data_IF_715019919707
#
_entry.id   IF_715019919707
#
_cell.length_a   1.000
_cell.length_b   1.000
_cell.length_c   1.000
_cell.angle_alpha   90.00
_cell.angle_beta   90.00
_cell.angle_gamma   90.00
#
_symmetry.space_group_name_H-M   'P 1'
#
loop_
_entity.id
_entity.type
_entity.pdbx_description
1 polymer ?
#
# COMPACT_ATOMS: atom_id res chain seq x y z
N UNK A 1 -18.05 -27.79 -2.85
CA UNK A 1 -16.97 -27.52 -2.76
C UNK A 1 -16.46 -27.31 -3.71
N UNK A 2 -16.68 -25.98 -4.46
CA UNK A 2 -15.92 -25.94 -5.59
C UNK A 2 -14.49 -25.85 -5.34
N UNK A 3 -13.57 -26.38 -5.43
CA UNK A 3 -12.24 -25.56 -5.93
C UNK A 3 -12.10 -24.97 -6.58
N UNK A 4 -11.81 -23.51 -6.06
CA UNK A 4 -11.74 -22.56 -7.01
C UNK A 4 -9.80 -22.90 -7.58
N UNK A 5 -9.86 -23.09 -8.38
CA UNK A 5 -8.64 -23.17 -9.24
C UNK A 5 -7.77 -22.11 -9.11
N UNK A 6 -6.53 -22.76 -8.61
CA UNK A 6 -5.28 -21.34 -8.50
C UNK A 6 -5.54 -20.73 -9.49
N UNK A 7 -6.12 -19.96 -9.82
CA UNK A 7 -5.95 -18.74 -11.42
C UNK A 7 -4.18 -18.51 -11.58
N UNK A 8 -4.31 -19.19 -12.77
CA UNK A 8 -2.81 -18.66 -13.36
C UNK A 8 -2.48 -17.36 -13.57
N UNK A 9 -1.63 -16.92 -13.18
CA UNK A 9 -0.60 -15.79 -13.56
C UNK A 9 -1.62 -15.00 -14.95
N UNK A 10 -1.75 -13.45 -14.19
CA UNK A 10 -2.26 -12.87 -15.71
C UNK A 10 -0.96 -12.06 -16.06
N UNK A 11 -1.19 -11.67 -17.14
CA UNK A 11 -0.42 -10.48 -17.64
C UNK A 11 -0.35 -9.45 -16.81
N UNK A 12 -0.63 -9.00 -15.91
CA UNK A 12 -0.93 -7.97 -14.55
C UNK A 12 0.57 -7.76 -14.23
N UNK A 13 0.58 -8.86 -13.73
CA UNK A 13 2.32 -8.85 -12.90
C UNK A 13 3.43 -8.56 -13.22
N UNK A 14 3.47 -9.43 -14.73
CA UNK A 14 4.49 -9.18 -15.90
C UNK A 14 4.35 -7.58 -15.96
N UNK A 15 3.17 -7.17 -16.49
CA UNK A 15 3.35 -5.09 -16.77
C UNK A 15 3.72 -4.62 -15.75
N UNK A 16 3.60 -4.77 -14.11
CA UNK A 16 3.40 -4.26 -13.23
C UNK A 16 5.24 -4.03 -12.85
N UNK A 17 5.60 -5.68 -13.06
CA UNK A 17 6.70 -5.73 -12.52
C UNK A 17 7.68 -4.84 -13.68
N UNK A 18 7.83 -5.18 -14.79
CA UNK A 18 8.35 -3.62 -15.96
C UNK A 18 7.80 -2.82 -15.79
N UNK A 19 6.83 -2.11 -15.49
CA UNK A 19 6.43 -0.79 -15.26
C UNK A 19 7.84 -0.14 -13.83
N UNK A 20 7.63 -1.21 -12.61
CA UNK A 20 8.35 -0.94 -11.68
C UNK A 20 9.96 -0.49 -11.58
N UNK A 21 10.32 -1.74 -13.01
CA UNK A 21 12.06 -1.85 -13.42
C UNK A 21 12.16 -0.10 -14.28
N UNK A 22 11.04 0.08 -15.10
CA UNK A 22 11.61 0.86 -15.88
C UNK A 22 10.55 2.60 -15.68
N UNK A 23 9.64 2.66 -15.28
CA UNK A 23 8.70 3.55 -15.31
C UNK A 23 8.71 4.77 -16.69
N UNK A 24 9.35 4.44 -17.36
CA UNK A 24 8.66 4.84 -18.73
C UNK A 24 8.15 4.34 -20.33
N UNK A 25 8.06 2.93 -19.44
CA UNK A 25 6.64 2.06 -20.90
C UNK A 25 5.84 1.44 -20.42
N UNK A 26 5.20 2.28 -19.05
CA UNK A 26 3.91 2.26 -18.92
C UNK A 26 3.40 3.90 -18.30
N UNK A 27 2.05 3.95 -18.07
CA UNK A 27 1.79 5.01 -17.17
C UNK A 27 1.08 4.17 -15.86
N UNK A 28 1.29 5.54 -14.97
CA UNK A 28 0.52 5.36 -13.55
C UNK A 28 -0.70 4.80 -13.40
N UNK A 29 -1.68 5.35 -14.75
CA UNK A 29 -2.86 4.89 -14.42
C UNK A 29 -2.88 3.21 -15.20
N UNK A 30 -2.31 3.22 -15.81
CA UNK A 30 -2.25 1.97 -16.44
C UNK A 30 -1.30 0.57 -15.46
N UNK A 31 -0.80 1.31 -14.11
CA UNK A 31 0.08 0.36 -13.12
C UNK A 31 -1.23 0.06 -12.17
N UNK A 32 -2.36 1.29 -11.98
CA UNK A 32 -3.11 1.38 -10.83
C UNK A 32 -4.57 0.03 -11.79
N UNK A 33 -4.42 0.12 -12.82
CA UNK A 33 -5.76 -0.62 -13.82
C UNK A 33 -5.06 -2.20 -13.38
N UNK A 34 -3.74 -2.52 -14.06
CA UNK A 34 -3.03 -3.90 -13.65
C UNK A 34 -3.12 -4.23 -12.25
N UNK A 35 -3.01 -3.19 -10.86
CA UNK A 35 -3.09 -3.96 -9.80
C UNK A 35 -4.15 -4.70 -9.13
N UNK A 36 -5.71 -3.73 -9.54
CA UNK A 36 -6.89 -4.58 -9.99
C UNK A 36 -7.25 -5.99 -10.38
N UNK A 37 -6.15 -5.98 -11.49
CA UNK A 37 -6.25 -7.46 -12.70
C UNK A 37 -5.82 -8.61 -11.55
N UNK A 38 -4.87 -7.96 -10.85
CA UNK A 38 -3.89 -9.27 -9.99
C UNK A 38 -4.86 -10.12 -9.16
N UNK A 39 -4.46 -11.39 -9.20
CA UNK A 39 -5.13 -12.80 -9.07
C UNK A 39 -3.76 -12.95 -7.91
N UNK A 40 -4.52 -14.23 -7.09
CA UNK A 40 -3.36 -14.98 -6.24
C UNK A 40 -2.42 -15.05 -6.27
N UNK A 41 -2.02 -15.80 -7.92
CA UNK A 41 -0.52 -16.17 -7.77
C UNK A 41 0.34 -14.67 -9.00
N UNK A 42 -0.37 -13.38 -8.54
CA UNK A 42 0.25 -12.81 -9.31
C UNK A 42 0.91 -11.83 -7.80
N UNK A 43 0.01 -11.79 -6.84
CA UNK A 43 0.49 -11.55 -5.43
C UNK A 43 1.50 -12.19 -4.90
N UNK A 44 1.43 -13.50 -5.15
CA UNK A 44 2.93 -14.35 -4.69
C UNK A 44 3.81 -13.66 -5.57
N UNK A 45 3.94 -13.78 -6.81
CA UNK A 45 5.14 -12.94 -7.74
C UNK A 45 5.29 -12.19 -6.91
N UNK A 46 4.71 -11.20 -6.61
CA UNK A 46 4.83 -9.98 -6.27
C UNK A 46 5.37 -10.08 -5.02
N UNK A 47 5.21 -10.65 -4.17
CA UNK A 47 5.79 -10.70 -3.04
C UNK A 47 7.36 -11.48 -2.85
N UNK A 48 7.40 -12.61 -3.58
CA UNK A 48 8.51 -13.12 -3.80
C UNK A 48 9.38 -11.90 -4.59
N UNK A 49 9.10 -10.98 -5.78
CA UNK A 49 9.92 -9.73 -5.83
C UNK A 49 10.09 -9.09 -5.12
N UNK A 50 9.49 -8.41 -4.45
CA UNK A 50 9.87 -7.79 -3.56
C UNK A 50 11.31 -7.77 -2.73
N UNK A 51 11.03 -8.92 -2.64
CA UNK A 51 12.48 -9.71 -1.54
C UNK A 51 13.71 -9.61 -2.31
N UNK A 52 13.79 -9.43 -3.75
CA UNK A 52 15.33 -8.74 -4.43
C UNK A 52 15.13 -7.75 -5.42
N UNK A 53 13.70 -6.90 -5.19
CA UNK A 53 13.57 -5.57 -5.70
C UNK A 53 14.78 -4.41 -5.68
N UNK A 54 15.27 -4.09 -6.33
CA UNK A 54 16.03 -2.98 -6.01
C UNK A 54 15.06 -1.85 -4.97
N UNK A 55 15.60 -1.05 -4.45
CA UNK A 55 15.18 0.45 -3.88
C UNK A 55 14.16 0.69 -4.69
N UNK A 56 14.49 1.80 -5.77
CA UNK A 56 13.41 2.05 -6.74
C UNK A 56 12.52 1.14 -7.23
N UNK A 57 12.57 0.41 -7.60
CA UNK A 57 11.72 -0.85 -7.85
C UNK A 57 10.36 -1.23 -6.65
N UNK A 58 11.01 -0.72 -5.34
CA UNK A 58 9.85 -0.89 -4.09
C UNK A 58 9.07 0.80 -4.10
N UNK A 59 10.13 1.17 -4.50
CA UNK A 59 9.17 2.50 -4.41
C UNK A 59 8.07 2.84 -5.27
N UNK A 60 8.64 2.48 -6.42
CA UNK A 60 7.68 2.46 -7.35
C UNK A 60 6.51 1.40 -7.28
N UNK A 61 6.69 -0.04 -6.54
CA UNK A 61 5.81 -0.38 -6.17
C UNK A 61 4.82 0.01 -5.23
N UNK A 62 5.42 0.58 -4.02
CA UNK A 62 4.54 0.53 -2.82
C UNK A 62 3.21 2.10 -3.26
N UNK A 63 4.01 2.98 -4.27
CA UNK A 63 3.31 4.20 -4.95
C UNK A 63 1.85 3.99 -5.65
N UNK A 64 2.19 2.42 -6.17
CA UNK A 64 1.14 1.48 -7.19
C UNK A 64 0.22 0.84 -5.97
N UNK A 65 0.69 0.18 -5.30
CA UNK A 65 -0.02 -0.49 -3.89
C UNK A 65 -1.13 0.58 -3.27
N UNK A 66 -0.88 2.07 -2.89
CA UNK A 66 -1.72 2.71 -2.25
C UNK A 66 -2.80 3.06 -2.84
N UNK A 67 -3.01 2.86 -4.42
CA UNK A 67 -4.40 3.24 -4.78
C UNK A 67 -4.48 1.59 -5.32
N UNK A 68 -4.24 0.52 -4.84
CA UNK A 68 -5.14 -0.47 -5.23
C UNK A 68 -5.95 -1.17 -4.32
N UNK A 69 -5.96 -2.33 -4.31
CA UNK A 69 -7.44 -2.86 -3.28
C UNK A 69 -7.11 -3.03 -2.26
N UNK A 70 -7.96 -2.78 -1.40
CA UNK A 70 -7.08 -2.67 0.59
C UNK A 70 -6.91 -4.22 0.93
N UNK A 71 -7.56 -5.26 0.98
CA UNK A 71 -7.41 -6.07 1.20
C UNK A 71 -6.09 -7.05 0.79
N UNK A 72 -5.87 -7.25 -0.54
CA UNK A 72 -4.28 -7.24 -1.00
C UNK A 72 -3.30 -6.39 -0.72
N UNK A 73 -3.17 -5.20 -0.77
CA UNK A 73 -2.21 -4.11 -0.81
C UNK A 73 -2.15 -3.76 0.38
N UNK A 74 -2.58 -3.89 1.88
CA UNK A 74 -2.30 -3.64 2.90
C UNK A 74 -1.20 -3.93 3.51
N UNK A 75 -1.32 -5.62 3.56
CA UNK A 75 0.12 -6.67 3.78
C UNK A 75 1.25 -6.70 3.23
N UNK A 76 1.50 -5.98 2.32
CA UNK A 76 2.79 -5.66 1.41
C UNK A 76 3.22 -4.27 1.80
N UNK A 77 1.85 -3.10 1.99
CA UNK A 77 1.94 -1.62 2.43
C UNK A 77 2.79 -1.79 3.97
N UNK A 78 2.55 -2.57 5.03
CA UNK A 78 2.68 -3.21 6.07
C UNK A 78 4.23 -3.72 5.98
N UNK A 79 4.72 -4.16 4.58
CA UNK A 79 5.85 -4.70 5.22
C UNK A 79 6.73 -3.32 4.45
N UNK A 80 6.02 -2.62 3.63
CA UNK A 80 6.66 -1.82 3.11
C UNK A 80 6.87 -0.52 4.19
N UNK A 81 6.35 -0.48 5.38
CA UNK A 81 6.45 0.90 6.46
C UNK A 81 7.53 0.36 7.24
N UNK A 82 7.91 -0.65 7.07
CA UNK A 82 8.74 -0.96 8.02
C UNK A 82 10.45 -1.73 6.75
N UNK A 83 10.62 -1.41 5.52
CA UNK A 83 11.91 -1.62 4.76
C UNK A 83 12.99 -0.80 5.93
N UNK A 84 13.93 -1.86 5.33
CA UNK A 84 15.44 -1.01 5.87
C UNK A 84 15.34 0.29 4.81
N UNK A 85 14.97 0.39 3.74
CA UNK A 85 15.19 1.41 3.10
C UNK A 85 14.23 2.58 3.64
N UNK A 86 14.90 3.83 4.28
CA UNK A 86 13.83 5.08 4.36
C UNK A 86 13.23 5.53 3.62
N UNK A 87 13.79 5.70 2.44
CA UNK A 87 12.86 6.07 1.23
C UNK A 87 11.49 5.70 1.14
N UNK A 88 11.63 3.83 0.82
CA UNK A 88 10.69 3.22 0.53
C UNK A 88 9.47 3.49 1.79
N UNK A 89 10.28 3.46 3.36
CA UNK A 89 9.44 3.57 4.25
C UNK A 89 8.57 4.60 4.35
N UNK A 90 9.21 5.83 3.71
CA UNK A 90 8.42 6.81 3.81
C UNK A 90 7.59 6.85 3.14
N UNK A 91 7.15 6.82 1.77
CA UNK A 91 6.49 6.30 0.23
C UNK A 91 5.33 5.18 0.98
N UNK A 92 5.41 4.33 1.70
CA UNK A 92 4.69 3.38 2.44
C UNK A 92 3.82 4.31 3.78
N UNK A 93 4.47 4.76 4.23
CA UNK A 93 3.71 5.45 4.90
C UNK A 93 2.69 6.74 4.34
N UNK A 94 2.87 7.27 3.26
CA UNK A 94 1.98 8.38 2.37
C UNK A 94 1.30 7.41 2.01
N UNK A 95 1.49 6.20 1.02
CA UNK A 95 1.15 5.38 0.36
C UNK A 95 -0.47 4.91 0.68
N UNK A 96 0.07 4.60 2.45
CA UNK A 96 -1.42 3.71 3.38
C UNK A 96 -1.97 5.12 3.94
N UNK A 97 -1.49 6.43 3.88
CA UNK A 97 -2.36 7.50 4.28
C UNK A 97 -3.26 7.97 3.11
N UNK A 98 -2.85 8.03 1.97
CA UNK A 98 -3.37 8.11 0.75
C UNK A 98 -4.65 6.60 0.56
N UNK A 99 -4.49 5.49 0.88
CA UNK A 99 -5.35 4.21 0.71
C UNK A 99 -6.65 4.64 1.69
N UNK A 100 -6.23 5.24 2.81
CA UNK A 100 -7.21 5.07 3.92
C UNK A 100 -7.72 6.46 3.83
N UNK A 101 -7.47 7.46 3.11
CA UNK A 101 -8.19 8.75 2.53
C UNK A 101 -9.70 8.55 1.58
N UNK A 102 -8.86 7.67 0.77
CA UNK A 102 -9.22 7.49 -0.57
C UNK A 102 -10.45 6.01 -0.22
N UNK A 103 -10.39 5.97 0.51
CA UNK A 103 -10.98 4.09 1.44
C UNK A 103 -12.84 5.06 0.88
N UNK A 104 -13.38 3.66 0.16
CA UNK A 104 -14.83 4.21 0.39
C UNK A 104 -15.74 3.29 1.29
N UNK A 105 -16.01 3.60 2.41
CA UNK A 105 -16.55 3.16 3.99
C UNK A 105 -17.61 2.13 3.44
N UNK A 106 -18.11 2.06 2.27
CA UNK A 106 -19.16 1.67 1.87
C UNK A 106 -19.50 0.20 1.26
N UNK A 107 -17.60 -0.09 0.39
CA UNK A 107 -17.59 -1.14 -0.31
C UNK A 107 -16.35 -1.76 0.30
N UNK A 108 -15.31 -0.69 0.96
CA UNK A 108 -14.23 -1.60 1.54
C UNK A 108 -13.82 -1.58 2.35
N UNK A 109 -13.13 -3.00 3.34
CA UNK A 109 -12.73 -3.50 4.29
C UNK A 109 -12.70 -2.34 5.42
N UNK A 110 -12.76 -2.40 6.75
CA UNK A 110 -11.87 -1.46 7.72
C UNK A 110 -10.51 -2.28 7.75
N UNK A 111 -9.90 -0.75 7.70
CA UNK A 111 -8.14 -0.77 7.79
C UNK A 111 -7.41 -0.37 9.28
N UNK A 112 -6.97 -1.88 10.23
CA UNK A 112 -7.00 -1.40 11.16
C UNK A 112 -5.39 -1.46 11.44
N UNK A 113 -4.70 -0.56 12.25
CA UNK A 113 -3.14 -0.29 12.31
C UNK A 113 -2.68 -0.79 13.60
N UNK A 114 -1.98 -1.59 14.06
CA UNK A 114 -1.31 -1.62 15.54
C UNK A 114 -0.40 -0.85 15.94
N UNK A 115 -0.59 -1.06 17.20
CA UNK A 115 0.23 0.23 17.83
C UNK A 115 1.90 0.63 17.10
N UNK A 116 2.61 -0.31 16.33
CA UNK A 116 3.99 -0.34 15.99
C UNK A 116 3.61 0.61 14.74
N UNK A 117 2.67 -0.11 14.08
CA UNK A 117 2.30 0.91 12.56
C UNK A 117 2.37 2.67 12.84
N UNK A 118 1.44 2.50 13.39
CA UNK A 118 1.37 3.92 14.42
C UNK A 118 2.21 4.63 14.70
N UNK A 119 2.97 4.11 15.44
CA UNK A 119 4.53 4.59 15.67
C UNK A 119 5.58 4.90 14.68
N UNK A 120 5.43 4.08 13.51
CA UNK A 120 6.14 4.03 12.32
C UNK A 120 6.02 4.56 11.91
N UNK A 121 4.53 5.28 11.34
CA UNK A 121 4.31 6.36 10.45
C UNK A 121 4.37 7.64 11.10
N UNK A 122 4.45 8.03 12.34
CA UNK A 122 4.14 8.82 13.25
C UNK A 122 5.71 9.44 13.19
N UNK A 123 6.84 8.47 13.16
CA UNK A 123 8.51 8.70 13.42
C UNK A 123 9.12 8.90 11.42
N UNK A 124 8.09 8.68 10.93
CA UNK A 124 8.40 8.61 9.01
C UNK A 124 8.06 10.50 9.00
N UNK A 125 6.93 10.55 9.41
CA UNK A 125 6.07 12.08 8.62
C UNK A 125 7.04 12.91 9.52
N UNK A 126 7.63 12.60 10.76
CA UNK A 126 8.15 13.62 12.04
C UNK A 126 9.91 13.77 10.64
N UNK A 127 10.02 13.34 10.07
CA UNK A 127 11.33 12.84 9.41
C UNK A 127 11.29 13.68 8.01
N UNK A 128 10.26 13.83 7.39
CA UNK A 128 9.78 14.76 6.47
C UNK A 128 9.93 16.41 6.64
N UNK A 129 11.02 16.62 5.12
CA UNK A 129 11.51 18.04 5.63
C UNK A 129 10.24 19.21 4.91
N UNK A 130 9.09 18.43 4.30
CA UNK A 130 7.91 18.87 3.66
C UNK A 130 6.74 18.44 4.50
N UNK A 131 5.49 19.43 4.46
CA UNK A 131 4.55 19.55 5.27
C UNK A 131 3.37 18.24 4.08
N UNK A 132 3.50 17.28 4.76
CA UNK A 132 2.59 16.10 4.08
C UNK A 132 1.16 16.28 4.64
N UNK A 133 0.22 17.33 3.48
CA UNK A 133 -1.49 17.38 4.11
C UNK A 133 -1.99 15.75 4.48
N UNK A 134 -2.09 14.92 3.90
CA UNK A 134 -2.07 13.65 3.74
C UNK A 134 -2.34 12.58 5.52
N UNK A 135 -0.78 12.54 5.21
CA UNK A 135 -0.39 11.70 6.44
C UNK A 135 -0.55 12.49 7.55
N UNK A 136 -0.33 14.08 7.41
CA UNK A 136 -0.90 14.37 9.31
C UNK A 136 -2.43 14.04 9.49
N UNK A 137 -2.93 14.76 8.49
CA UNK A 137 -4.40 14.50 8.63
C UNK A 137 -4.89 13.05 8.99
N UNK A 138 -4.66 11.62 8.17
CA UNK A 138 -4.40 10.07 8.93
C UNK A 138 -4.16 10.15 10.75
N UNK A 139 -2.75 10.70 10.56
CA UNK A 139 -2.38 10.69 11.60
C UNK A 139 -3.27 11.53 13.17
N UNK A 140 -3.94 12.46 12.92
CA UNK A 140 -4.21 12.90 13.82
C UNK A 140 -6.00 12.52 13.82
N UNK A 141 -6.74 11.84 12.85
CA UNK A 141 -8.09 11.08 13.48
C UNK A 141 -7.71 9.70 12.89
N UNK A 142 -6.81 9.10 13.74
CA UNK A 142 -6.69 7.78 14.33
C UNK A 142 -7.18 7.80 15.94
N UNK A 143 -8.25 6.87 15.67
CA UNK A 143 -8.92 6.85 17.23
C UNK A 143 -8.18 5.00 18.05
N UNK A 144 -7.87 4.87 18.91
CA UNK A 144 -7.94 4.08 19.17
C UNK A 144 -9.14 3.58 20.03
N UNK A 145 -9.66 2.05 19.09
CA UNK A 145 -10.54 1.09 19.42
C UNK A 145 -10.13 0.33 20.89
N UNK A 146 -11.96 0.20 21.38
CA UNK A 146 -11.68 -0.78 22.30
C UNK A 146 -10.88 -1.88 22.55
N UNK A 147 -10.62 -2.76 21.17
CA UNK A 147 -9.86 -3.76 21.05
C UNK A 147 -8.26 -3.46 21.06
N UNK A 148 -7.95 -2.47 21.20
CA UNK A 148 -6.41 -1.56 21.57
C UNK A 148 -5.70 -1.12 19.94
N UNK A 149 -6.61 -1.76 18.84
CA UNK A 149 -6.20 -1.21 17.71
C UNK A 149 -6.46 0.18 17.00
N UNK A 150 -6.09 0.84 16.14
CA UNK A 150 -6.11 1.97 15.11
C UNK A 150 -6.99 1.85 13.87
N UNK A 151 -7.91 2.53 14.04
CA UNK A 151 -8.64 3.14 12.86
C UNK A 151 -8.77 4.63 12.34
N UNK A 152 -8.59 4.45 11.32
CA UNK A 152 -8.85 6.43 10.77
C UNK A 152 -10.29 6.12 10.44
N UNK A 153 -10.76 7.44 11.23
CA UNK A 153 -12.14 8.12 11.30
C UNK A 153 -11.65 9.25 10.03
N UNK A 154 -12.45 9.32 9.12
CA UNK A 154 -12.46 10.83 8.79
C UNK A 154 -13.24 11.92 8.96
N UNK A 155 -12.79 13.26 9.35
CA UNK A 155 -13.36 14.16 9.71
C UNK A 155 -14.63 14.58 8.86
N UNK A 156 -15.77 14.41 9.46
CA UNK A 156 -17.35 14.78 8.43
C UNK A 156 -17.06 16.32 8.11
N UNK A 157 -17.35 16.11 6.71
CA UNK A 157 -17.10 17.51 5.87
C UNK A 157 -18.44 18.73 5.95
#
# INVERSE_FOLDING_TARGET
MTDTDKAEPTDAFDYLNEYFYFNERGSFDGAIDSIFMMHEKDWELLEAAWKDGSQEWRENCVSVLGHGPIEECVPLLRQALFDDNIDVAKIAAGSFAGLLIDRDDEYDPPVYLDDEMVARMRYLVGLQDKYIEYETEVLENLHRTSDGKWEFIPRES
#
